data_IF_673023184721
#
_entry.id   IF_673023184721
#
_cell.length_a   1.000
_cell.length_b   1.000
_cell.length_c   1.000
_cell.angle_alpha   90.00
_cell.angle_beta   90.00
_cell.angle_gamma   90.00
#
_symmetry.space_group_name_H-M   'P 1'
#
loop_
_entity.id
_entity.type
_entity.pdbx_description
1 polymer ?
#
# COMPACT_ATOMS: atom_id res chain seq x y z
N UNK A 1 8.85 18.78 -7.42
CA UNK A 1 7.30 18.43 -6.02
C UNK A 1 5.83 17.77 -7.31
N UNK A 2 5.24 17.08 -6.72
CA UNK A 2 4.27 16.69 -7.13
C UNK A 2 3.17 17.34 -7.32
N UNK A 3 2.14 17.45 -8.07
CA UNK A 3 0.66 18.09 -7.97
C UNK A 3 0.29 18.08 -6.82
N UNK A 4 0.39 16.73 -5.84
CA UNK A 4 -0.40 16.19 -4.54
C UNK A 4 0.43 17.34 -3.51
N UNK A 5 1.56 17.22 -3.78
CA UNK A 5 2.03 18.44 -2.90
C UNK A 5 1.81 19.53 -2.85
N UNK A 6 2.08 20.51 -3.88
CA UNK A 6 1.45 21.46 -4.36
C UNK A 6 0.07 21.99 -4.06
N UNK A 7 -0.95 20.97 -4.13
CA UNK A 7 -2.33 20.94 -3.16
C UNK A 7 -2.29 21.30 -2.19
N UNK A 8 -1.65 20.06 -0.99
CA UNK A 8 -1.18 20.08 0.32
C UNK A 8 -1.17 21.60 0.63
N UNK A 9 0.04 22.00 -0.02
CA UNK A 9 0.58 23.74 0.55
C UNK A 9 -0.44 24.85 0.56
N UNK A 10 -1.90 24.63 -0.51
CA UNK A 10 -2.70 25.64 -0.68
C UNK A 10 -3.67 25.66 0.94
N UNK A 11 -3.50 24.28 1.75
CA UNK A 11 -4.29 24.57 3.00
C UNK A 11 -3.72 25.08 3.88
N UNK A 12 -4.82 25.12 5.11
CA UNK A 12 -4.14 25.81 6.21
C UNK A 12 -3.21 24.79 6.77
N UNK A 13 -1.95 25.13 7.42
CA UNK A 13 -1.25 24.65 8.29
C UNK A 13 -0.99 23.14 9.30
N UNK A 14 -2.84 23.51 9.46
CA UNK A 14 -3.19 22.44 10.40
C UNK A 14 -4.08 21.27 10.03
N UNK A 15 -4.47 21.54 8.61
CA UNK A 15 -5.07 20.51 7.55
C UNK A 15 -4.32 19.19 7.57
N UNK A 16 -5.10 18.05 7.56
CA UNK A 16 -4.38 16.84 7.44
C UNK A 16 -5.05 16.16 5.61
N UNK A 17 -4.36 15.88 5.32
CA UNK A 17 -4.87 15.34 3.47
C UNK A 17 -5.36 13.87 4.22
N UNK A 18 -6.40 13.44 3.37
CA UNK A 18 -7.27 12.17 3.38
C UNK A 18 -6.54 11.67 2.58
N UNK A 19 -5.95 10.64 2.37
CA UNK A 19 -5.35 9.80 0.81
C UNK A 19 -6.59 8.24 0.82
N UNK A 20 -6.57 8.24 -0.30
CA UNK A 20 -7.79 6.49 -0.25
C UNK A 20 -7.48 6.27 -1.70
N UNK A 21 -7.65 4.70 -1.80
CA UNK A 21 -7.32 3.88 -3.44
C UNK A 21 -8.79 3.95 -3.87
N UNK A 22 -9.84 3.86 -2.99
CA UNK A 22 -11.45 3.83 -3.42
C UNK A 22 -12.41 4.23 -2.44
N UNK A 23 -13.31 4.33 -2.61
CA UNK A 23 -14.87 4.44 -1.71
C UNK A 23 -15.62 3.91 -2.46
N UNK A 24 -17.03 4.55 -1.83
CA UNK A 24 -18.21 3.79 -2.14
C UNK A 24 -18.81 4.62 -3.31
N UNK A 25 -18.29 5.21 -4.22
CA UNK A 25 -18.46 6.08 -5.16
C UNK A 25 -17.90 6.04 -6.67
N UNK A 26 -16.59 4.62 -6.08
CA UNK A 26 -15.62 4.53 -7.34
C UNK A 26 -15.44 3.26 -7.54
N UNK A 27 -15.00 2.65 -8.33
CA UNK A 27 -14.66 1.57 -8.74
C UNK A 27 -13.67 0.36 -7.93
N UNK A 28 -13.79 -0.52 -7.45
CA UNK A 28 -12.87 -0.87 -5.55
C UNK A 28 -11.58 -1.27 -6.93
N UNK A 29 -10.49 -1.14 -5.59
CA UNK A 29 -9.19 -0.93 -6.24
C UNK A 29 -9.13 -2.04 -7.21
N UNK A 30 -8.99 -3.38 -6.43
CA UNK A 30 -9.16 -4.20 -7.53
C UNK A 30 -9.34 -4.64 -9.07
N UNK A 31 -10.79 -3.87 -8.70
CA UNK A 31 -11.29 -3.49 -9.72
C UNK A 31 -10.26 -3.10 -11.32
N UNK A 32 -9.75 -1.65 -10.33
CA UNK A 32 -9.53 -0.62 -11.49
C UNK A 32 -7.95 -1.01 -11.71
N UNK A 33 -7.65 -2.17 -10.87
CA UNK A 33 -6.23 -2.87 -11.14
C UNK A 33 -6.61 -3.93 -12.31
N UNK A 34 -7.43 -3.97 -12.48
CA UNK A 34 -7.79 -5.50 -13.84
C UNK A 34 -7.24 -7.02 -12.63
N UNK A 35 -7.78 -6.68 -11.33
CA UNK A 35 -7.66 -8.20 -10.64
C UNK A 35 -6.54 -8.77 -10.16
N UNK A 36 -5.20 -7.83 -10.28
CA UNK A 36 -3.88 -7.93 -10.17
C UNK A 36 -3.67 -7.57 -8.74
N UNK A 37 -3.47 -9.04 -8.24
CA UNK A 37 -3.47 -8.70 -6.62
C UNK A 37 -1.84 -8.22 -6.69
N UNK A 38 -0.74 -8.50 -6.99
CA UNK A 38 0.88 -7.91 -6.66
C UNK A 38 0.61 -6.32 -6.76
N UNK A 39 -0.66 -5.96 -7.66
CA UNK A 39 -0.43 -4.48 -7.68
C UNK A 39 -1.50 -4.10 -6.55
N UNK A 40 -2.59 -4.03 -6.45
CA UNK A 40 -3.24 -4.31 -4.90
C UNK A 40 -2.59 -4.05 -3.83
N UNK A 41 -1.58 -5.36 -3.77
CA UNK A 41 -0.45 -5.31 -2.46
C UNK A 41 0.45 -3.79 -2.38
N UNK A 42 1.12 -3.60 -3.96
CA UNK A 42 1.61 -2.16 -3.75
C UNK A 42 0.87 -1.24 -3.18
N UNK A 43 -0.32 -1.07 -4.14
CA UNK A 43 -1.42 0.07 -3.88
C UNK A 43 -1.45 0.18 -1.95
N UNK A 44 -1.95 -0.65 -1.58
CA UNK A 44 -1.69 -0.89 -0.09
C UNK A 44 -0.68 -0.64 0.52
N UNK A 45 0.59 -0.65 0.59
CA UNK A 45 1.56 -0.72 0.99
C UNK A 45 1.96 0.96 0.77
N UNK A 46 2.08 1.60 -0.46
CA UNK A 46 2.01 3.02 -1.17
C UNK A 46 0.60 3.49 -0.12
N UNK A 47 -0.16 3.35 -0.22
CA UNK A 47 -1.44 3.99 0.57
C UNK A 47 -0.69 4.03 2.29
N UNK A 48 -0.19 2.80 2.97
CA UNK A 48 -0.22 3.51 4.52
C UNK A 48 1.31 3.97 4.56
N UNK A 49 2.61 4.01 3.66
CA UNK A 49 3.25 5.03 3.67
C UNK A 49 3.70 6.32 3.46
N UNK A 50 3.14 6.87 2.24
CA UNK A 50 2.85 8.26 2.00
C UNK A 50 2.24 8.91 3.57
N UNK A 51 2.44 10.48 3.16
CA UNK A 51 2.04 11.48 4.09
C UNK A 51 0.16 11.84 4.04
N UNK A 52 -0.13 12.09 5.54
CA UNK A 52 -1.59 12.07 5.41
C UNK A 52 -2.88 10.75 6.01
N UNK A 53 -3.74 11.21 6.25
CA UNK A 53 -4.66 9.92 6.96
C UNK A 53 -4.82 9.02 5.82
N UNK A 54 -4.49 7.64 6.32
CA UNK A 54 -5.24 6.56 5.15
C UNK A 54 -6.70 6.74 5.21
N UNK A 55 -7.33 6.64 4.29
CA UNK A 55 -8.52 5.98 4.39
C UNK A 55 -8.84 4.54 3.62
N UNK A 56 -9.52 3.62 4.51
CA UNK A 56 -9.47 2.93 3.97
C UNK A 56 -10.88 2.35 3.43
N UNK A 57 -11.52 1.73 2.46
CA UNK A 57 -12.74 0.99 2.29
C UNK A 57 -13.04 0.40 2.50
N UNK A 58 -14.22 -0.30 2.82
CA UNK A 58 -14.29 -1.60 3.54
C UNK A 58 -14.06 -2.95 2.51
N UNK A 59 -13.28 -3.96 2.84
CA UNK A 59 -13.40 -5.13 2.02
C UNK A 59 -12.01 -4.83 0.57
N UNK A 60 -11.39 -3.58 0.77
CA UNK A 60 -10.23 -3.28 0.21
C UNK A 60 -8.92 -4.36 0.27
N UNK A 61 -8.83 -4.54 1.99
CA UNK A 61 -7.93 -5.32 2.98
C UNK A 61 -8.24 -6.95 2.26
N UNK A 62 -9.55 -7.26 2.10
CA UNK A 62 -9.23 -8.23 1.03
C UNK A 62 -9.74 -8.76 -0.40
N UNK A 63 -9.13 -7.22 -0.86
CA UNK A 63 -9.54 -6.93 -2.59
C UNK A 63 -11.17 -7.79 -2.79
N UNK A 64 -11.85 -7.03 -2.29
CA UNK A 64 -13.18 -6.86 -3.35
C UNK A 64 -13.07 -6.14 -4.21
N UNK A 65 -14.05 -6.64 -5.02
CA UNK A 65 -14.46 -6.18 -6.76
C UNK A 65 -15.45 -5.40 -6.75
N UNK A 66 -16.14 -4.48 -7.65
CA UNK A 66 -16.88 -3.93 -8.34
C UNK A 66 -16.56 -2.87 -8.86
N UNK A 67 -17.51 -2.56 -10.11
CA UNK A 67 -17.61 -1.49 -10.77
C UNK A 67 -18.66 -0.68 -10.84
N UNK A 68 -18.43 0.57 -10.70
CA UNK A 68 -20.07 1.41 -10.41
C UNK A 68 -20.70 1.48 -11.41
N UNK A 69 -20.17 1.47 -13.00
CA UNK A 69 -20.61 1.12 -14.45
C UNK A 69 -21.93 0.35 -14.35
N UNK A 70 -21.95 -0.30 -13.49
CA UNK A 70 -22.56 -1.61 -13.19
C UNK A 70 -23.82 -1.79 -12.18
N UNK A 71 -23.91 -0.15 -11.71
CA UNK A 71 -24.58 0.27 -10.39
C UNK A 71 -24.01 0.53 -8.90
N UNK A 72 -24.06 1.70 -8.45
CA UNK A 72 -23.31 1.91 -7.16
C UNK A 72 -23.89 0.64 -6.22
N UNK A 73 -24.49 -0.24 -6.25
CA UNK A 73 -24.96 -1.13 -5.41
C UNK A 73 -23.61 -2.29 -5.31
N UNK A 74 -22.85 -2.49 -6.88
CA UNK A 74 -22.35 -3.27 -7.22
C UNK A 74 -21.09 -2.82 -6.48
N UNK A 75 -20.40 -1.66 -6.05
CA UNK A 75 -18.92 -1.28 -5.62
C UNK A 75 -19.42 -1.49 -3.78
N UNK A 76 -20.56 -1.74 -3.55
CA UNK A 76 -21.13 -1.37 -2.10
C UNK A 76 -21.56 -3.03 -1.77
N UNK A 77 -21.08 -3.76 -2.20
CA UNK A 77 -21.50 -5.39 -1.94
C UNK A 77 -21.12 -6.01 -0.53
N UNK A 78 -22.11 -7.22 -0.08
CA UNK A 78 -21.85 -7.94 0.92
C UNK A 78 -20.35 -8.18 1.39
N UNK A 79 -19.47 -7.74 2.66
CA UNK A 79 -18.16 -8.76 3.06
C UNK A 79 -18.51 -9.66 3.18
N UNK A 80 -16.88 -10.48 2.42
CA UNK A 80 -16.82 -11.74 2.86
C UNK A 80 -15.99 -12.48 3.89
N UNK A 81 -16.47 -12.55 4.77
CA UNK A 81 -16.43 -12.72 6.24
C UNK A 81 -15.55 -14.35 6.41
N UNK A 82 -16.01 -15.63 5.82
CA UNK A 82 -15.80 -16.68 6.13
C UNK A 82 -16.32 -17.36 4.51
N UNK A 83 -15.17 -18.78 3.92
CA UNK A 83 -15.22 -19.56 3.17
C UNK A 83 -16.26 -20.78 3.28
N UNK A 84 -17.11 -20.56 4.62
CA UNK A 84 -18.27 -21.67 4.64
C UNK A 84 -19.79 -20.75 4.18
N UNK A 85 -20.42 -21.69 3.66
CA UNK A 85 -21.74 -21.74 2.37
C UNK A 85 -21.95 -20.96 3.56
N UNK A 86 -22.22 -21.06 4.94
CA UNK A 86 -23.54 -20.54 5.77
C UNK A 86 -23.12 -19.46 6.45
N UNK A 87 -22.11 -18.55 5.57
CA UNK A 87 -21.43 -17.41 6.19
C UNK A 87 -22.68 -16.34 7.03
N UNK A 88 -22.81 -16.87 8.48
CA UNK A 88 -23.82 -16.02 8.98
C UNK A 88 -23.74 -14.35 9.61
N UNK A 89 -22.38 -13.99 9.20
CA UNK A 89 -21.68 -12.29 8.98
C UNK A 89 -22.09 -11.13 7.81
N UNK A 90 -22.45 -12.60 6.78
CA UNK A 90 -22.44 -11.67 5.59
C UNK A 90 -23.66 -11.10 5.66
N UNK A 91 -24.27 -9.86 5.01
CA UNK A 91 -25.50 -9.09 4.96
C UNK A 91 -26.00 -10.13 3.63
N UNK A 92 -27.06 -9.90 3.58
CA UNK A 92 -27.72 -10.49 2.37
C UNK A 92 -29.22 -9.08 1.54
N UNK A 93 -28.47 -7.88 1.83
CA UNK A 93 -29.50 -7.25 1.24
C UNK A 93 -29.56 -6.76 -0.45
N UNK A 94 -27.86 -7.37 -0.79
CA UNK A 94 -28.11 -7.45 -2.75
C UNK A 94 -27.80 -9.14 -2.38
N UNK A 95 -27.65 -9.37 -3.81
CA UNK A 95 -26.86 -10.78 -4.34
C UNK A 95 -25.82 -9.78 -5.28
N UNK A 96 -24.36 -10.15 -4.59
CA UNK A 96 -23.28 -9.78 -5.20
C UNK A 96 -23.10 -10.59 -6.26
N UNK A 97 -22.47 -9.61 -7.49
CA UNK A 97 -22.31 -9.64 -8.83
C UNK A 97 -21.21 -10.16 -8.98
N UNK A 98 -19.92 -9.20 -8.46
CA UNK A 98 -18.37 -9.26 -8.47
C UNK A 98 -17.63 -9.65 -7.61
N UNK A 99 -18.04 -9.08 -5.83
CA UNK A 99 -17.39 -10.24 -4.96
C UNK A 99 -18.16 -11.34 -4.46
N UNK A 100 -17.70 -12.38 -4.82
CA UNK A 100 -18.64 -13.67 -4.31
C UNK A 100 -17.27 -14.75 -4.29
N UNK A 101 -17.36 -15.83 -3.85
CA UNK A 101 -16.33 -16.75 -3.02
C UNK A 101 -15.69 -17.19 -4.12
N UNK A 102 -16.09 -17.48 -5.60
CA UNK A 102 -14.77 -17.48 -6.72
C UNK A 102 -14.08 -16.75 -7.15
N UNK A 103 -14.63 -15.24 -6.90
CA UNK A 103 -13.52 -14.09 -7.18
C UNK A 103 -12.88 -13.53 -6.59
N UNK A 104 -13.01 -13.58 -4.97
CA UNK A 104 -12.49 -12.95 -4.14
C UNK A 104 -12.28 -14.06 -3.01
N UNK A 105 -10.56 -14.41 -2.59
CA UNK A 105 -10.88 -15.11 -1.25
C UNK A 105 -11.23 -14.86 0.31
N UNK A 106 -12.10 -15.31 0.64
CA UNK A 106 -12.88 -14.72 2.17
C UNK A 106 -11.56 -14.27 3.12
N UNK A 107 -11.95 -13.59 4.30
CA UNK A 107 -11.25 -13.50 5.52
C UNK A 107 -11.10 -14.23 6.04
N UNK A 108 -11.47 -15.40 6.04
CA UNK A 108 -11.10 -16.10 6.94
C UNK A 108 -9.47 -17.29 6.17
N UNK A 109 -10.20 -17.50 4.87
CA UNK A 109 -8.53 -18.02 4.47
C UNK A 109 -7.64 -17.06 4.35
N UNK A 110 -7.53 -15.91 4.08
CA UNK A 110 -6.73 -14.76 4.14
C UNK A 110 -5.88 -14.52 5.41
N UNK A 111 -6.49 -14.56 6.56
CA UNK A 111 -5.71 -14.65 7.90
C UNK A 111 -4.78 -15.88 8.00
N UNK A 112 -4.51 -17.19 7.41
CA UNK A 112 -4.14 -17.84 7.57
C UNK A 112 -3.25 -18.00 6.23
N UNK A 113 -3.05 -17.33 5.56
CA UNK A 113 -2.21 -16.92 4.25
C UNK A 113 -1.33 -15.65 4.43
N UNK A 114 0.03 -16.20 4.65
CA UNK A 114 0.71 -15.48 5.01
C UNK A 114 1.39 -14.58 3.73
N UNK A 115 0.61 -14.73 2.33
CA UNK A 115 0.85 -14.09 1.62
C UNK A 115 -0.48 -13.22 0.96
N UNK A 116 -1.62 -12.67 1.68
CA UNK A 116 -2.54 -12.08 1.52
C UNK A 116 -2.63 -10.79 0.77
N UNK A 117 -3.48 -10.09 1.00
CA UNK A 117 -3.71 -8.92 0.72
C UNK A 117 -4.05 -8.38 2.26
N UNK A 118 -4.78 -9.37 2.75
CA UNK A 118 -5.38 -8.84 4.11
C UNK A 118 -3.78 -8.48 5.24
N UNK A 119 -3.06 -9.62 4.92
CA UNK A 119 -1.47 -9.69 5.45
C UNK A 119 -0.54 -8.52 5.16
N UNK A 120 -1.07 -8.12 4.19
CA UNK A 120 0.08 -6.31 3.93
C UNK A 120 -0.98 -5.60 4.61
N UNK A 121 -2.23 -5.66 4.15
CA UNK A 121 -2.87 -4.34 5.19
C UNK A 121 -2.25 -4.19 6.67
N UNK A 122 -3.03 -5.48 7.16
CA UNK A 122 -1.59 -5.56 8.86
C UNK A 122 -1.02 -5.35 9.05
N UNK A 123 0.22 -5.69 8.31
CA UNK A 123 1.62 -5.08 8.43
C UNK A 123 1.74 -4.02 8.19
N UNK A 124 1.41 -3.30 7.50
CA UNK A 124 1.58 -2.02 6.92
C UNK A 124 1.29 -0.82 7.64
N UNK A 125 -0.17 -1.43 8.44
CA UNK A 125 -1.05 -0.44 9.85
C UNK A 125 0.12 -0.70 10.98
N UNK A 126 0.11 -1.99 11.07
CA UNK A 126 0.80 -1.85 12.20
C UNK A 126 2.48 -0.96 12.19
N UNK A 127 2.98 -1.24 11.16
CA UNK A 127 4.69 -0.20 10.95
C UNK A 127 3.89 1.07 11.32
N UNK A 128 3.00 1.68 10.36
CA UNK A 128 2.39 2.97 10.87
C UNK A 128 2.40 3.67 12.36
N UNK A 129 1.04 2.41 13.04
CA UNK A 129 1.50 2.64 14.68
C UNK A 129 2.31 2.74 15.06
N UNK A 130 3.68 1.88 14.82
CA UNK A 130 4.63 1.86 15.29
C UNK A 130 5.52 2.87 15.15
N UNK A 131 6.20 3.48 13.70
CA UNK A 131 6.93 4.16 13.60
C UNK A 131 5.80 5.95 13.51
N UNK A 132 6.21 6.96 14.01
CA UNK A 132 6.09 8.10 14.11
C UNK A 132 5.89 8.82 13.01
N UNK A 133 7.16 8.48 12.25
CA UNK A 133 7.30 9.51 10.75
C UNK A 133 6.63 8.59 9.91
N UNK A 134 6.23 7.46 9.87
CA UNK A 134 5.27 6.98 9.36
C UNK A 134 3.57 7.68 9.25
N UNK A 135 2.97 8.01 10.72
CA UNK A 135 1.64 8.59 11.24
C UNK A 135 1.37 9.38 10.32
N UNK A 136 3.07 10.54 11.04
CA UNK A 136 2.84 11.96 11.48
C UNK A 136 3.63 12.68 10.49
N UNK A 137 4.86 12.12 10.17
CA UNK A 137 6.13 12.60 9.56
C UNK A 137 5.98 13.25 8.63
N UNK A 138 6.61 14.55 8.41
CA UNK A 138 6.99 15.12 6.62
C UNK A 138 7.19 14.24 5.52
N UNK A 139 7.07 14.10 4.30
CA UNK A 139 7.47 13.44 3.50
C UNK A 139 8.25 14.35 2.17
N UNK A 140 9.30 13.29 2.33
CA UNK A 140 10.36 14.60 1.35
C UNK A 140 11.39 13.52 0.20
N UNK A 141 11.96 13.71 -0.65
CA UNK A 141 12.59 13.23 -2.15
C UNK A 141 13.92 13.28 -1.96
N UNK A 142 14.91 11.95 -2.40
CA UNK A 142 16.18 12.39 -2.10
C UNK A 142 16.22 13.32 -3.43
N UNK A 143 17.58 14.16 -2.71
CA UNK A 143 17.91 15.03 -3.64
C UNK A 143 18.04 14.70 -5.37
N UNK A 144 18.38 13.71 -5.63
CA UNK A 144 18.86 13.18 -6.63
C UNK A 144 17.92 11.92 -7.44
N UNK A 145 16.30 12.55 -7.35
CA UNK A 145 15.51 11.46 -7.00
C UNK A 145 15.49 11.37 -8.90
N UNK A 146 15.62 12.18 -9.78
CA UNK A 146 15.23 12.10 -11.01
C UNK A 146 16.61 10.97 -11.79
N UNK A 147 17.59 10.74 -10.62
CA UNK A 147 18.55 10.03 -11.31
C UNK A 147 18.36 8.50 -10.90
N UNK A 148 17.50 7.97 -10.50
CA UNK A 148 16.84 6.94 -9.95
C UNK A 148 15.74 6.27 -11.39
N UNK A 149 15.67 5.10 -11.54
CA UNK A 149 14.55 4.49 -12.40
C UNK A 149 13.39 4.72 -11.82
N UNK A 150 12.32 5.31 -12.78
CA UNK A 150 10.93 5.57 -12.70
C UNK A 150 10.58 4.36 -12.51
N UNK A 151 10.80 3.11 -12.47
CA UNK A 151 10.02 1.66 -11.89
C UNK A 151 10.18 1.96 -10.36
N UNK A 152 10.89 2.80 -9.81
CA UNK A 152 10.84 2.95 -7.94
C UNK A 152 10.03 4.46 -7.99
N UNK A 153 9.53 4.64 -6.92
CA UNK A 153 9.18 5.51 -5.75
C UNK A 153 9.86 5.26 -4.56
N UNK A 154 10.26 6.72 -4.49
CA UNK A 154 11.60 6.63 -2.86
C UNK A 154 11.18 8.36 -2.76
N UNK A 155 10.68 8.02 -1.40
CA UNK A 155 10.75 8.86 -0.32
C UNK A 155 11.34 8.51 1.00
N UNK A 156 11.46 9.91 1.86
CA UNK A 156 11.47 9.39 3.34
C UNK A 156 10.48 9.93 4.00
N UNK A 157 10.29 9.61 5.28
CA UNK A 157 9.58 10.09 6.30
C UNK A 157 10.42 10.37 7.66
N UNK A 158 10.07 11.80 7.84
CA UNK A 158 10.29 12.10 9.14
C UNK A 158 10.27 12.77 10.11
N UNK A 159 10.12 12.38 11.24
CA UNK A 159 9.56 12.74 12.54
C UNK A 159 10.40 13.09 13.74
N UNK A 160 10.63 14.23 14.38
CA UNK A 160 11.40 13.90 15.54
C UNK A 160 12.24 13.09 15.99
N UNK A 161 13.28 13.23 15.17
CA UNK A 161 14.98 12.16 14.63
C UNK A 161 14.22 10.88 13.94
N UNK A 162 13.44 10.53 13.87
CA UNK A 162 13.01 9.17 13.48
C UNK A 162 13.31 9.60 11.57
N UNK A 163 13.47 8.79 11.14
CA UNK A 163 13.86 8.74 9.47
C UNK A 163 13.83 7.77 9.56
N UNK A 164 12.64 7.57 8.18
CA UNK A 164 12.93 6.39 7.08
C UNK A 164 13.11 6.51 5.71
N UNK A 165 13.45 5.62 5.18
CA UNK A 165 13.38 5.84 3.60
C UNK A 165 12.36 4.67 3.45
N UNK A 166 11.89 4.72 2.18
CA UNK A 166 10.86 3.81 1.66
C UNK A 166 11.05 3.71 -0.07
N UNK A 167 11.21 2.78 -0.03
CA UNK A 167 11.15 2.36 -1.80
C UNK A 167 10.26 1.43 -2.24
N UNK A 168 9.66 1.34 -2.98
CA UNK A 168 8.53 0.53 -3.73
C UNK A 168 8.92 0.50 -5.21
N UNK A 169 9.07 -0.46 -5.54
CA UNK A 169 8.93 -0.79 -7.01
C UNK A 169 7.81 -1.19 -7.35
N UNK A 170 7.30 -0.17 -8.54
CA UNK A 170 6.04 -0.49 -8.86
C UNK A 170 5.79 -0.88 -10.55
N UNK A 171 7.54 -1.31 -10.73
CA UNK A 171 7.43 -1.88 -12.28
C UNK A 171 6.90 -3.44 -12.31
N UNK A 172 6.70 -4.32 -12.88
CA UNK A 172 6.14 -5.28 -13.13
C UNK A 172 7.98 -6.22 -13.35
N UNK A 173 8.77 -6.00 -13.71
CA UNK A 173 10.10 -6.14 -13.76
C UNK A 173 10.93 -6.05 -12.02
N UNK A 174 11.73 -7.54 -12.00
CA UNK A 174 12.85 -7.10 -10.81
C UNK A 174 13.99 -6.06 -11.47
N UNK A 175 14.19 -5.35 -10.56
CA UNK A 175 14.99 -4.05 -10.83
C UNK A 175 15.88 -3.65 -9.83
N UNK A 176 16.92 -3.29 -9.78
CA UNK A 176 18.38 -3.03 -8.88
C UNK A 176 18.69 -1.80 -8.25
N UNK A 177 18.86 -1.40 -7.46
CA UNK A 177 19.27 0.37 -6.72
C UNK A 177 20.33 0.21 -6.33
N UNK A 178 20.92 1.29 -6.32
CA UNK A 178 21.79 1.58 -5.57
C UNK A 178 21.92 3.07 -4.56
N UNK A 179 21.89 3.01 -3.48
CA UNK A 179 21.39 3.91 -2.30
C UNK A 179 22.65 4.02 -1.45
N UNK A 180 22.89 5.49 -1.38
CA UNK A 180 24.21 5.96 -0.85
C UNK A 180 23.60 6.42 0.26
N UNK A 181 22.53 6.44 0.79
CA UNK A 181 22.12 6.53 2.10
C UNK A 181 22.54 6.06 3.35
N UNK A 182 22.74 6.48 4.56
CA UNK A 182 23.28 5.69 5.96
C UNK A 182 22.52 4.60 6.26
N UNK A 183 22.17 3.45 6.09
CA UNK A 183 21.22 2.34 6.29
C UNK A 183 21.25 2.10 7.85
N UNK A 184 21.00 2.28 9.02
CA UNK A 184 20.90 1.70 10.19
C UNK A 184 20.38 0.13 9.59
N UNK A 185 18.98 -0.03 9.43
CA UNK A 185 18.84 -1.42 9.39
C UNK A 185 17.58 -1.51 8.10
N UNK A 186 16.88 -2.42 7.81
CA UNK A 186 15.74 -2.45 7.35
C UNK A 186 14.81 -2.85 8.24
N UNK A 187 13.79 -2.52 8.68
CA UNK A 187 12.37 -2.28 8.96
C UNK A 187 11.69 -3.44 8.73
N UNK A 188 11.37 -3.27 7.15
CA UNK A 188 10.11 -4.12 6.96
C UNK A 188 10.20 -4.28 5.37
N UNK A 189 10.07 -5.42 4.73
CA UNK A 189 9.82 -5.66 3.07
C UNK A 189 8.67 -6.44 2.40
N UNK A 190 8.29 -5.98 1.59
CA UNK A 190 7.36 -6.92 1.16
C UNK A 190 7.64 -7.33 -0.39
N UNK A 191 7.77 -8.76 -0.83
CA UNK A 191 7.44 -9.53 -1.97
C UNK A 191 9.36 -9.66 -1.73
N UNK A 192 10.09 -10.40 -0.55
CA UNK A 192 11.54 -10.75 -0.83
C UNK A 192 12.40 -10.22 -1.39
N UNK A 193 12.71 -8.75 -1.01
CA UNK A 193 13.38 -7.49 -0.89
C UNK A 193 14.65 -8.17 -0.88
N UNK A 194 16.12 -8.31 -1.25
CA UNK A 194 17.41 -8.38 -1.65
C UNK A 194 18.38 -7.39 -0.97
N UNK A 195 19.11 -7.33 -0.07
CA UNK A 195 19.84 -6.24 -0.20
C UNK A 195 21.24 -6.39 0.68
N UNK A 196 22.10 -5.60 -0.25
CA UNK A 196 23.34 -6.08 0.31
C UNK A 196 24.06 -4.52 0.50
N UNK A 197 25.43 -4.77 1.24
CA UNK A 197 26.25 -3.69 1.19
C UNK A 197 27.52 -3.70 0.20
N UNK A 198 27.09 -2.76 -0.48
CA UNK A 198 28.33 -2.73 -1.94
C UNK A 198 29.70 -2.07 -1.02
N UNK A 199 30.03 -0.78 0.17
CA UNK A 199 30.96 -0.44 0.25
C UNK A 199 30.50 -0.01 2.06
N UNK A 200 31.39 1.06 2.40
CA UNK A 200 30.96 1.75 3.97
C UNK A 200 29.67 2.63 3.58
N UNK A 201 29.37 3.24 2.48
CA UNK A 201 28.90 4.33 2.16
C UNK A 201 27.45 3.91 1.00
N UNK A 202 27.64 2.95 0.74
CA UNK A 202 26.32 2.12 -0.35
C UNK A 202 25.82 0.75 -0.52
N UNK A 203 24.72 0.88 -0.48
CA UNK A 203 23.98 -0.41 -0.50
C UNK A 203 23.31 -0.85 -1.92
N UNK A 204 23.60 -2.19 -2.37
CA UNK A 204 22.64 -2.26 -3.30
C UNK A 204 21.38 -3.72 -3.31
N UNK A 205 20.10 -2.73 -3.43
CA UNK A 205 19.05 -3.65 -3.31
C UNK A 205 18.57 -3.64 -4.57
N UNK A 206 17.99 -4.95 -4.47
CA UNK A 206 17.23 -5.66 -5.60
C UNK A 206 16.01 -6.07 -5.02
N UNK A 207 14.84 -5.58 -5.88
CA UNK A 207 13.40 -5.48 -5.65
C UNK A 207 13.01 -6.30 -7.20
N UNK A 208 12.13 -7.51 -6.50
CA UNK A 208 11.37 -7.76 -7.24
C UNK A 208 10.07 -7.23 -7.87
N UNK A 209 9.27 -7.64 -8.82
CA UNK A 209 7.90 -6.83 -9.47
C UNK A 209 6.96 -6.81 -7.96
N UNK A 210 6.35 -5.04 -7.90
CA UNK A 210 5.65 -5.01 -7.07
C UNK A 210 6.18 -5.23 -5.59
N UNK A 211 7.46 -4.80 -5.18
CA UNK A 211 8.00 -5.18 -3.57
C UNK A 211 8.22 -3.92 -3.05
N UNK A 212 8.23 -4.13 -2.29
CA UNK A 212 8.92 -2.39 -0.98
C UNK A 212 9.61 -2.97 0.07
N UNK A 213 10.60 -2.13 0.47
CA UNK A 213 10.96 -1.99 1.62
C UNK A 213 11.41 -0.83 2.40
N UNK A 214 11.83 -1.24 3.62
CA UNK A 214 11.66 0.92 4.30
C UNK A 214 12.91 0.53 5.12
N UNK A 215 13.74 1.22 5.11
CA UNK A 215 14.98 1.32 5.47
C UNK A 215 14.71 2.52 7.34
N UNK A 216 15.38 2.12 8.48
CA UNK A 216 15.32 3.32 9.21
C UNK A 216 16.99 4.18 8.71
N UNK A 217 17.25 5.34 8.51
CA UNK A 217 18.40 6.07 8.44
C UNK A 217 18.91 6.61 9.45
#
# INVERSE_FOLDING_TARGET
>A
MTEMEASFRSYRNDATNVTKLSNHDEDRTLSRLGGDISKAKIAAAILLTISGSPYIYYGEEIGMLGMKASGDENVREPFLWSSIQSDKYRTKWINPLFSTESSVKPLDLQRNDKNSIFRVYEKFLKLRNTYQSLALGDMTYPANLDSYDKNFMIFFREYAGEKLMIIHNVSSNTSTIAISDPIVRAVADMGSVTYSKINTQSHSVTMPPYSTIIFEL
#
